data_IF_005717660727
#
_entry.id   IF_005717660727
#
_cell.length_a   1.000
_cell.length_b   1.000
_cell.length_c   1.000
_cell.angle_alpha   90.00
_cell.angle_beta   90.00
_cell.angle_gamma   90.00
#
_symmetry.space_group_name_H-M   'P 1'
#
loop_
_entity.id
_entity.type
_entity.pdbx_description
1 polymer ?
#
# COMPACT_ATOMS: atom_id res chain seq x y z
N UNK A 1 19.84 -21.08 -4.05
CA UNK A 1 19.66 -19.36 -4.72
C UNK A 1 18.42 -19.14 -3.88
N UNK A 2 19.15 -17.93 -2.95
CA UNK A 2 17.89 -16.80 -2.43
C UNK A 2 16.85 -16.39 -3.30
N UNK A 3 15.46 -16.51 -3.24
CA UNK A 3 14.43 -16.18 -4.28
C UNK A 3 14.59 -14.54 -4.20
N UNK A 4 14.51 -13.97 -5.10
CA UNK A 4 14.49 -12.53 -5.74
C UNK A 4 13.39 -12.07 -4.78
N UNK A 5 13.42 -10.62 -4.06
CA UNK A 5 12.28 -10.20 -3.39
C UNK A 5 12.11 -8.38 -4.04
N UNK A 6 10.59 -8.69 -4.68
CA UNK A 6 10.65 -7.31 -5.62
C UNK A 6 9.37 -6.31 -4.78
N UNK A 7 9.29 -5.39 -4.55
CA UNK A 7 8.31 -4.41 -4.62
C UNK A 7 8.17 -3.16 -5.60
N UNK A 8 6.71 -3.61 -5.66
CA UNK A 8 5.93 -2.82 -6.73
C UNK A 8 5.17 -1.89 -6.16
N UNK A 9 4.97 -0.71 -7.40
CA UNK A 9 3.45 0.43 -7.24
C UNK A 9 2.59 0.06 -8.61
N UNK A 10 1.74 -0.26 -7.65
CA UNK A 10 0.50 -0.45 -9.05
C UNK A 10 -0.63 0.48 -8.96
N UNK A 11 -0.62 1.60 -7.79
CA UNK A 11 -1.65 2.65 -8.03
C UNK A 11 -1.06 3.45 -6.70
N UNK A 12 -0.77 4.75 -6.88
CA UNK A 12 -0.37 6.13 -6.07
C UNK A 12 -0.77 6.84 -5.73
N UNK A 13 -2.21 6.93 -6.64
CA UNK A 13 -3.06 7.98 -5.99
C UNK A 13 -4.28 7.84 -4.80
N UNK A 14 -4.56 8.78 -3.68
CA UNK A 14 -5.31 8.64 -2.58
C UNK A 14 -6.48 9.24 -3.52
N UNK A 15 -7.84 9.05 -2.46
CA UNK A 15 -9.21 8.63 -2.27
C UNK A 15 -9.93 8.83 -3.96
N UNK A 16 -9.10 9.04 -4.84
CA UNK A 16 -9.81 8.68 -6.47
C UNK A 16 -8.73 8.23 -7.53
N UNK A 17 -9.48 7.97 -8.77
CA UNK A 17 -8.89 7.93 -9.59
C UNK A 17 -8.51 9.27 -10.38
N UNK A 18 -7.89 9.65 -10.90
CA UNK A 18 -7.58 10.81 -11.77
C UNK A 18 -7.78 9.94 -12.88
N UNK A 19 -8.67 11.38 -14.29
CA UNK A 19 -8.99 10.89 -15.93
C UNK A 19 -8.05 11.57 -16.49
N UNK A 20 -7.53 11.02 -17.95
CA UNK A 20 -6.97 11.68 -18.53
C UNK A 20 -7.05 13.52 -18.97
N UNK A 21 -6.16 14.02 -18.86
CA UNK A 21 -4.86 13.57 -19.55
C UNK A 21 -4.05 12.62 -18.51
N UNK A 22 -3.37 11.24 -18.96
CA UNK A 22 -2.75 10.87 -18.12
C UNK A 22 -1.72 11.34 -17.71
N UNK A 23 -1.83 10.77 -16.08
CA UNK A 23 -0.58 11.32 -14.76
C UNK A 23 0.90 10.10 -15.09
N UNK A 24 1.62 11.52 -15.21
CA UNK A 24 3.12 10.39 -15.27
C UNK A 24 3.21 9.79 -13.50
N UNK A 25 2.46 10.10 -13.03
CA UNK A 25 2.87 9.46 -11.59
C UNK A 25 2.06 8.52 -11.76
N UNK A 26 0.67 8.44 -12.19
CA UNK A 26 -0.27 7.38 -12.08
C UNK A 26 -1.98 8.14 -11.89
N UNK A 27 -2.27 7.10 -12.34
CA UNK A 27 -3.81 7.47 -12.07
C UNK A 27 -5.12 6.72 -11.23
N UNK A 28 -4.41 5.23 -10.87
CA UNK A 28 -4.73 4.81 -10.57
C UNK A 28 -4.74 4.53 -8.64
N UNK A 29 -5.75 4.48 -7.81
CA UNK A 29 -5.85 4.11 -6.14
C UNK A 29 -5.06 2.93 -5.55
N UNK A 30 -4.60 3.57 -4.24
CA UNK A 30 -3.34 2.79 -3.70
C UNK A 30 -3.02 1.45 -3.76
N UNK A 31 -2.04 0.17 -4.42
CA UNK A 31 -2.00 -0.61 -4.49
C UNK A 31 -0.45 -0.94 -4.88
N UNK A 32 0.24 -1.17 -3.41
CA UNK A 32 1.29 -1.85 -3.79
C UNK A 32 1.49 -3.05 -3.82
N UNK A 33 2.95 -3.91 -3.68
CA UNK A 33 2.58 -5.45 -3.69
C UNK A 33 4.50 -5.71 -3.34
N UNK A 34 4.21 -6.44 -2.38
CA UNK A 34 5.70 -7.43 -1.96
C UNK A 34 5.76 -8.77 -2.17
N UNK A 35 6.81 -9.09 -3.02
CA UNK A 35 6.81 -10.40 -3.72
C UNK A 35 7.90 -11.17 -3.27
N UNK A 36 7.88 -12.19 -2.86
CA UNK A 36 8.82 -13.37 -2.26
C UNK A 36 8.24 -14.72 -2.59
N UNK A 37 8.25 -14.97 -3.78
CA UNK A 37 6.81 -16.22 -4.33
C UNK A 37 7.68 -17.70 -2.97
N UNK A 38 6.63 -18.27 -2.32
CA UNK A 38 5.19 -18.20 -2.79
C UNK A 38 4.38 -17.31 -2.34
N UNK A 39 4.94 -16.67 -1.56
CA UNK A 39 3.41 -15.83 -1.09
C UNK A 39 4.26 -14.24 -1.34
N UNK A 40 2.85 -13.54 -2.01
CA UNK A 40 3.09 -12.18 -2.24
C UNK A 40 2.12 -11.69 -1.15
N UNK A 41 2.48 -10.56 -0.68
CA UNK A 41 1.94 -9.04 0.21
C UNK A 41 1.84 -8.27 -1.00
N UNK A 42 -0.09 -7.53 -0.84
CA UNK A 42 -0.16 -6.73 -1.12
C UNK A 42 -0.89 -5.67 -0.25
N UNK A 43 -0.08 -4.18 -0.23
CA UNK A 43 -0.74 -3.58 0.66
C UNK A 43 -1.69 -2.51 -0.37
N UNK A 44 -3.16 -2.36 0.51
CA UNK A 44 -4.17 -2.00 -0.24
C UNK A 44 -4.59 -2.71 -1.59
N UNK A 45 -6.08 -2.87 -1.86
CA UNK A 45 -6.34 -3.10 -3.12
C UNK A 45 -7.26 -1.75 -3.55
N UNK A 46 -7.12 -1.04 -3.90
CA UNK A 46 -7.36 -0.08 -4.76
C UNK A 46 -7.40 -0.36 -6.13
N UNK A 47 -7.52 0.73 -7.32
CA UNK A 47 -7.21 0.42 -8.84
C UNK A 47 -6.44 -0.27 -9.23
N UNK A 48 -4.81 -0.04 -8.94
CA UNK A 48 -4.40 -0.95 -8.97
C UNK A 48 -3.71 -2.22 -8.69
N UNK A 49 -4.67 -2.49 -8.14
CA UNK A 49 -4.99 -4.39 -7.70
C UNK A 49 -5.28 -4.67 -9.39
N UNK A 50 -6.22 -4.25 -10.15
CA UNK A 50 -6.73 -4.52 -11.71
C UNK A 50 -5.16 -4.98 -12.58
N UNK A 51 -3.83 -4.13 -12.50
CA UNK A 51 -2.85 -4.34 -12.71
C UNK A 51 -2.11 -5.41 -12.33
N UNK A 52 -1.57 -5.48 -11.03
CA UNK A 52 -1.04 -6.06 -10.33
C UNK A 52 -1.59 -7.80 -10.53
N UNK A 53 -2.91 -7.98 -10.80
CA UNK A 53 -3.27 -9.22 -11.27
C UNK A 53 -2.89 -9.61 -12.41
N UNK A 54 -3.65 -8.49 -12.74
CA UNK A 54 -3.24 -8.80 -14.95
C UNK A 54 -1.46 -8.97 -14.84
N UNK A 55 -0.58 -8.52 -14.10
CA UNK A 55 0.95 -8.63 -14.43
C UNK A 55 0.92 -10.30 -13.77
N UNK A 56 0.17 -10.63 -12.96
CA UNK A 56 0.70 -12.07 -11.80
C UNK A 56 -0.16 -13.09 -13.15
N UNK A 57 -0.57 -13.24 -14.20
CA UNK A 57 -1.35 -14.11 -14.95
C UNK A 57 -0.02 -13.49 -16.87
N UNK A 58 0.64 -12.76 -16.44
CA UNK A 58 1.61 -12.31 -17.67
C UNK A 58 2.77 -12.50 -17.14
N UNK A 59 3.47 -12.11 -16.39
CA UNK A 59 5.20 -11.91 -15.90
C UNK A 59 5.16 -13.08 -15.14
N UNK A 60 6.39 -13.71 -15.63
CA UNK A 60 7.28 -15.22 -15.46
C UNK A 60 7.09 -14.90 -13.69
N UNK A 61 7.64 -13.84 -12.76
CA UNK A 61 8.12 -14.05 -11.74
C UNK A 61 6.87 -14.22 -10.48
N UNK A 62 5.59 -14.13 -11.02
CA UNK A 62 4.49 -14.45 -10.41
C UNK A 62 4.03 -15.92 -10.34
N UNK A 63 4.69 -16.73 -11.29
CA UNK A 63 4.33 -17.94 -12.01
C UNK A 63 4.70 -18.92 -10.68
N UNK A 64 5.84 -18.62 -9.48
CA UNK A 64 5.41 -19.22 -8.16
C UNK A 64 4.56 -19.12 -6.97
N UNK A 65 3.70 -18.07 -7.31
CA UNK A 65 3.24 -17.66 -6.24
C UNK A 65 1.68 -18.27 -5.81
N UNK A 66 1.79 -19.04 -4.82
CA UNK A 66 0.71 -19.70 -4.56
C UNK A 66 -0.46 -19.11 -3.04
N UNK A 67 -0.04 -17.43 -2.65
CA UNK A 67 -0.47 -17.53 -1.40
C UNK A 67 -0.53 -16.12 -1.59
N UNK A 68 -1.81 -15.28 -1.55
CA UNK A 68 -1.91 -13.81 -1.49
C UNK A 68 -2.48 -13.37 -0.39
N UNK A 69 -1.86 -12.36 0.68
CA UNK A 69 -2.25 -11.95 1.29
C UNK A 69 -2.64 -10.43 1.43
N UNK A 70 -3.83 -9.74 1.28
CA UNK A 70 -4.00 -8.35 0.68
C UNK A 70 -4.28 -7.97 2.20
N UNK A 71 -3.40 -6.75 2.56
CA UNK A 71 -3.36 -6.23 3.71
C UNK A 71 -3.66 -4.38 3.56
N UNK A 72 -5.61 -4.25 4.01
CA UNK A 72 -6.47 -3.06 3.35
C UNK A 72 -6.15 -2.20 5.37
N UNK A 73 -5.28 -1.13 5.00
CA UNK A 73 -5.46 -0.40 5.88
C UNK A 73 -6.53 0.43 6.39
N UNK A 74 -7.85 0.72 5.70
CA UNK A 74 -9.24 1.41 6.31
C UNK A 74 -10.17 0.62 5.33
N UNK A 75 -11.66 1.54 5.98
CA UNK A 75 -12.88 1.26 5.59
C UNK A 75 -13.08 1.88 4.29
N UNK A 76 -12.32 2.95 3.51
CA UNK A 76 -12.37 4.21 2.73
C UNK A 76 -12.49 3.05 1.23
N UNK A 77 -13.23 3.44 0.17
CA UNK A 77 -13.77 2.55 -1.09
C UNK A 77 -11.93 2.41 -1.61
N UNK A 78 -11.49 3.33 -1.70
CA UNK A 78 -10.06 4.00 -2.87
C UNK A 78 -8.96 2.84 -2.46
N UNK A 79 -9.12 2.35 -1.21
CA UNK A 79 -7.91 1.21 -0.95
C UNK A 79 -8.85 -0.51 -0.63
N UNK A 80 -10.01 -0.46 -1.74
CA UNK A 80 -10.51 -1.98 -1.70
C UNK A 80 -11.50 -2.28 -2.91
N UNK A 81 -11.52 -0.97 -4.03
CA UNK A 81 -12.61 -1.02 -4.99
C UNK A 81 -12.21 -1.97 -5.92
N UNK A 82 -11.14 -1.85 -6.27
CA UNK A 82 -9.99 -2.53 -6.99
C UNK A 82 -10.02 -4.32 -7.04
N UNK A 83 -10.86 -4.83 -5.87
CA UNK A 83 -11.17 -6.34 -5.59
C UNK A 83 -12.02 -6.98 -6.97
N UNK A 84 -12.69 -6.04 -7.14
CA UNK A 84 -13.90 -6.26 -8.28
C UNK A 84 -13.55 -6.45 -9.43
N UNK A 85 -11.99 -6.01 -10.21
CA UNK A 85 -11.31 -6.41 -11.08
C UNK A 85 -10.55 -6.51 -11.20
N UNK A 86 -9.76 -7.61 -9.86
CA UNK A 86 -8.82 -8.46 -9.94
C UNK A 86 -9.02 -9.96 -10.99
N UNK A 87 -8.30 -10.07 -11.85
CA UNK A 87 -8.46 -11.09 -12.71
C UNK A 87 -8.44 -12.65 -11.64
N UNK A 88 -7.54 -12.64 -11.02
CA UNK A 88 -8.39 -13.91 -10.01
C UNK A 88 -9.56 -13.95 -9.65
N UNK A 89 -10.60 -13.46 -9.74
CA UNK A 89 -11.91 -13.33 -9.72
C UNK A 89 -12.85 -13.99 -11.26
N UNK A 90 -11.94 -13.42 -12.29
CA UNK A 90 -12.59 -13.70 -13.46
C UNK A 90 -11.79 -14.47 -14.26
N UNK A 91 -10.77 -14.88 -14.00
CA UNK A 91 -10.39 -16.25 -14.54
C UNK A 91 -9.80 -17.24 -13.57
N UNK A 92 -9.98 -18.62 -13.95
CA UNK A 92 -9.36 -19.78 -12.99
C UNK A 92 -8.15 -19.63 -12.74
N UNK A 93 -7.80 -19.51 -11.42
CA UNK A 93 -6.42 -19.85 -10.51
C UNK A 93 -6.84 -20.74 -9.57
N UNK A 94 -7.06 -22.63 -9.87
CA UNK A 94 -7.53 -23.01 -8.40
C UNK A 94 -6.61 -23.40 -7.57
N UNK A 95 -5.01 -22.64 -7.69
CA UNK A 95 -3.80 -23.19 -7.09
C UNK A 95 -3.77 -21.87 -6.38
N UNK A 96 -4.44 -21.12 -6.07
CA UNK A 96 -4.52 -19.93 -5.66
C UNK A 96 -4.85 -19.59 -4.10
N UNK A 97 -4.21 -19.10 -2.91
CA UNK A 97 -5.11 -19.08 -2.09
C UNK A 97 -4.82 -17.33 -1.53
N UNK A 98 -6.50 -16.85 -1.84
CA UNK A 98 -6.22 -15.24 -1.10
C UNK A 98 -6.75 -14.87 0.44
N UNK A 99 -6.21 -14.32 0.81
CA UNK A 99 -6.57 -13.92 2.54
C UNK A 99 -6.70 -12.29 2.54
N UNK A 100 -7.97 -11.88 2.56
CA UNK A 100 -8.23 -10.18 2.99
C UNK A 100 -7.62 -10.02 4.47
N UNK A 101 -7.02 -9.33 4.97
CA UNK A 101 -6.53 -8.91 6.19
C UNK A 101 -6.92 -7.77 6.59
N UNK A 102 -7.32 -7.16 7.84
CA UNK A 102 -7.97 -5.97 8.15
C UNK A 102 -8.60 -5.36 9.13
N UNK A 103 -9.23 -3.67 9.70
CA UNK A 103 -9.41 -4.26 11.13
C UNK A 103 -10.93 -4.14 10.76
N UNK A 104 -11.71 -4.90 11.49
CA UNK A 104 -13.24 -5.06 11.95
C UNK A 104 -13.92 -4.08 10.76
N UNK A 105 -13.89 -2.69 10.82
CA UNK A 105 -15.02 -1.71 10.10
C UNK A 105 -14.38 -1.79 8.64
N UNK A 106 -13.06 -2.12 8.29
CA UNK A 106 -12.64 -2.21 6.44
C UNK A 106 -13.43 -3.77 6.19
N UNK A 107 -13.01 -4.71 7.01
CA UNK A 107 -13.76 -5.81 6.78
C UNK A 107 -15.09 -5.91 6.36
N UNK A 108 -15.97 -5.21 7.15
CA UNK A 108 -17.54 -5.11 7.29
C UNK A 108 -17.71 -3.92 5.83
N UNK A 109 -17.14 -3.19 5.81
CA UNK A 109 -17.12 -1.89 4.43
C UNK A 109 -17.23 -3.10 3.11
N UNK A 110 -15.77 -4.42 2.74
CA UNK A 110 -16.00 -4.81 2.00
C UNK A 110 -17.18 -5.54 1.85
N UNK A 111 -17.26 -6.34 2.84
CA UNK A 111 -18.47 -7.34 2.92
C UNK A 111 -19.92 -6.80 2.56
N UNK A 112 -20.41 -5.30 3.03
CA UNK A 112 -21.22 -4.73 2.47
C UNK A 112 -21.00 -4.15 0.93
N UNK A 113 -19.83 -3.26 0.83
CA UNK A 113 -19.85 -3.06 -0.43
C UNK A 113 -19.96 -4.33 -1.73
N UNK A 114 -19.36 -5.82 -1.36
CA UNK A 114 -19.58 -6.52 -2.08
C UNK A 114 -21.11 -7.78 -1.58
N UNK A 115 -22.06 -6.98 -1.07
CA UNK A 115 -22.87 -7.78 -1.15
C UNK A 115 -24.69 -7.40 -2.20
N UNK A 116 -25.64 -8.14 -2.15
CA UNK A 116 -26.48 -7.63 -2.87
C UNK A 116 -27.59 -7.10 -2.29
N UNK A 117 -27.68 -5.72 -2.40
CA UNK A 117 -27.74 -5.44 -4.14
C UNK A 117 -26.96 -4.69 -4.96
N UNK A 118 -25.78 -3.94 -3.81
CA UNK A 118 -24.40 -3.47 -4.28
C UNK A 118 -23.56 -4.18 -5.63
N UNK A 119 -23.42 -5.57 -4.93
CA UNK A 119 -22.78 -6.00 -6.00
C UNK A 119 -22.51 -7.63 -5.91
N UNK A 120 -21.82 -8.42 -6.41
CA UNK A 120 -22.13 -9.80 -5.95
C UNK A 120 -20.92 -9.97 -5.25
N UNK A 121 -21.32 -11.16 -3.90
CA UNK A 121 -20.18 -11.59 -2.83
C UNK A 121 -19.29 -12.11 -3.40
N UNK A 122 -18.24 -11.79 -3.02
CA UNK A 122 -16.89 -12.09 -3.05
C UNK A 122 -16.48 -13.26 -2.97
N UNK A 123 -17.48 -14.36 -2.02
CA UNK A 123 -17.26 -15.97 -2.04
C UNK A 123 -17.64 -16.41 -3.14
N UNK A 124 -18.82 -15.47 -4.16
CA UNK A 124 -19.36 -16.10 -5.07
C UNK A 124 -18.57 -15.72 -6.59
N UNK A 125 -17.55 -14.52 -6.42
CA UNK A 125 -16.45 -14.62 -7.36
C UNK A 125 -15.86 -15.71 -7.22
N UNK A 126 -15.19 -15.91 -5.91
CA UNK A 126 -14.06 -16.77 -6.02
C UNK A 126 -14.42 -18.24 -5.95
N UNK A 127 -15.67 -18.79 -6.50
CA UNK A 127 -15.91 -20.01 -6.31
C UNK A 127 -15.77 -21.00 -7.55
N UNK A 128 -14.68 -22.04 -7.74
CA UNK A 128 -14.50 -22.55 -9.16
C UNK A 128 -13.37 -21.69 -9.26
N UNK A 129 -13.01 -20.76 -8.95
CA UNK A 129 -11.83 -20.04 -9.36
C UNK A 129 -10.64 -19.71 -8.71
N UNK A 130 -10.77 -19.75 -7.04
CA UNK A 130 -9.75 -19.81 -6.05
C UNK A 130 -9.86 -20.78 -5.26
N UNK A 131 -8.45 -21.31 -5.20
CA UNK A 131 -8.36 -22.59 -4.41
C UNK A 131 -9.29 -22.11 -2.79
N UNK A 132 -8.91 -21.22 -2.35
CA UNK A 132 -9.44 -20.70 -0.78
C UNK A 132 -9.88 -18.99 -1.42
N UNK A 133 -10.58 -18.23 -0.80
CA UNK A 133 -10.22 -17.03 -0.23
C UNK A 133 -11.06 -16.90 0.84
N UNK A 134 -10.59 -16.04 2.15
CA UNK A 134 -10.72 -15.98 3.63
C UNK A 134 -10.67 -14.40 3.87
N UNK A 135 -10.95 -14.18 4.71
CA UNK A 135 -10.96 -12.55 5.66
C UNK A 135 -10.24 -12.74 6.69
N UNK A 136 -9.27 -12.12 7.78
CA UNK A 136 -8.73 -12.27 8.42
C UNK A 136 -8.57 -11.13 9.59
N UNK A 137 -9.13 -10.98 10.39
CA UNK A 137 -9.44 -9.45 11.24
C UNK A 137 -8.03 -9.55 11.89
N UNK A 138 -7.13 -7.98 11.90
CA UNK A 138 -6.00 -7.35 12.42
C UNK A 138 -6.53 -6.42 13.46
N UNK A 139 -5.65 -6.06 14.31
CA UNK A 139 -6.22 -5.04 15.40
C UNK A 139 -4.71 -3.88 15.08
N UNK A 140 -4.32 -2.69 15.78
CA UNK A 140 -3.06 -2.07 15.82
C UNK A 140 -2.23 -3.19 17.44
N UNK A 141 -1.33 -2.78 16.95
CA UNK A 141 -0.14 -3.61 18.11
C UNK A 141 -0.24 -4.97 17.81
N UNK A 142 -0.65 -5.69 16.86
CA UNK A 142 -0.61 -7.50 16.88
C UNK A 142 0.91 -7.57 15.49
N UNK A 143 1.51 -8.73 15.85
CA UNK A 143 2.19 -9.14 15.44
C UNK A 143 1.55 -10.88 14.47
N UNK A 144 2.03 -11.13 13.32
CA UNK A 144 1.39 -12.21 13.31
C UNK A 144 2.31 -12.58 11.64
N UNK A 145 2.15 -13.86 11.28
CA UNK A 145 3.82 -14.26 10.68
C UNK A 145 2.66 -14.63 9.12
N UNK A 146 2.97 -14.03 8.10
CA UNK A 146 2.09 -14.26 6.49
C UNK A 146 3.23 -15.22 5.69
N UNK A 147 3.11 -16.30 5.30
CA UNK A 147 4.48 -17.11 4.83
C UNK A 147 5.47 -16.60 5.86
N UNK A 148 6.65 -16.31 5.14
CA UNK A 148 8.13 -16.05 5.87
C UNK A 148 8.19 -14.38 6.00
N UNK A 149 7.20 -13.95 6.16
CA UNK A 149 6.78 -12.47 6.46
C UNK A 149 6.77 -12.16 8.07
N UNK A 150 6.90 -11.51 8.57
CA UNK A 150 6.56 -11.09 9.89
C UNK A 150 6.05 -9.75 9.95
N UNK A 151 4.90 -9.43 9.82
CA UNK A 151 3.82 -7.99 9.94
C UNK A 151 3.64 -7.79 11.47
N UNK A 152 4.14 -6.99 11.41
CA UNK A 152 3.58 -5.93 12.56
C UNK A 152 2.63 -4.87 12.40
N UNK A 153 1.42 -4.43 13.22
CA UNK A 153 0.68 -3.30 12.47
C UNK A 153 0.72 -2.45 13.68
N UNK A 154 0.28 -1.21 13.18
CA UNK A 154 0.08 -0.17 14.17
C UNK A 154 -1.25 0.32 13.85
N UNK A 155 -2.03 1.54 14.93
CA UNK A 155 -2.68 2.69 14.44
C UNK A 155 -2.29 3.98 13.69
N UNK A 156 -3.16 3.87 12.72
CA UNK A 156 -2.50 5.45 12.11
C UNK A 156 -3.92 6.44 12.56
N UNK A 157 -3.42 7.59 12.33
CA UNK A 157 -4.22 8.72 12.40
C UNK A 157 -4.97 9.42 11.19
N UNK A 158 -6.20 8.65 10.88
CA UNK A 158 -6.89 9.32 9.60
C UNK A 158 -8.44 9.17 10.37
N UNK A 159 -8.90 10.27 9.09
CA UNK A 159 -10.27 10.77 9.82
C UNK A 159 -11.00 11.07 8.37
N UNK A 160 -12.63 10.93 8.41
CA UNK A 160 -13.44 11.48 7.75
C UNK A 160 -14.18 12.79 7.93
N UNK A 161 -14.19 13.80 7.00
CA UNK A 161 -14.29 15.24 7.40
C UNK A 161 -13.65 16.06 7.57
N UNK A 162 -14.05 17.05 8.87
CA UNK A 162 -13.48 18.56 8.51
C UNK A 162 -13.35 19.36 10.37
N UNK A 163 -12.74 19.81 10.35
CA UNK A 163 -13.15 20.68 12.03
C UNK A 163 -13.83 19.59 13.59
N UNK A 164 -14.85 19.90 13.51
CA UNK A 164 -15.79 18.95 14.77
C UNK A 164 -16.04 17.87 13.98
N UNK A 165 -16.65 18.28 13.14
CA UNK A 165 -17.26 16.43 12.14
C UNK A 165 -16.33 15.36 11.99
N UNK A 166 -15.03 15.59 12.45
CA UNK A 166 -14.41 14.20 12.49
C UNK A 166 -14.73 13.15 12.67
N UNK A 167 -14.84 11.74 11.89
CA UNK A 167 -15.15 10.67 12.06
C UNK A 167 -13.59 9.42 11.93
N UNK A 168 -13.42 9.29 12.69
CA UNK A 168 -11.98 8.47 13.07
C UNK A 168 -12.23 7.49 12.18
N UNK A 169 -11.06 6.75 11.69
CA UNK A 169 -11.59 5.49 11.02
C UNK A 169 -9.97 4.56 12.10
N UNK A 170 -11.01 3.03 11.84
CA UNK A 170 -9.77 2.29 12.19
C UNK A 170 -8.71 1.80 11.23
N UNK A 171 -7.64 2.74 11.27
CA UNK A 171 -6.77 2.70 10.30
C UNK A 171 -5.37 1.84 10.54
N UNK A 172 -4.86 0.93 9.86
CA UNK A 172 -3.68 0.01 10.70
C UNK A 172 -2.22 0.78 9.53
N UNK A 173 -1.33 0.88 9.97
CA UNK A 173 0.13 0.76 9.24
C UNK A 173 0.34 -0.65 9.67
N UNK A 174 1.09 -0.84 8.74
CA UNK A 174 2.05 -1.72 8.44
C UNK A 174 3.79 -2.11 8.11
N UNK A 175 3.97 -3.20 9.25
CA UNK A 175 6.01 -3.17 9.02
C UNK A 175 5.70 -5.06 8.60
N UNK A 176 6.27 -5.25 7.50
CA UNK A 176 6.77 -6.23 6.81
C UNK A 176 7.98 -6.41 7.51
N UNK A 177 8.72 -7.37 8.12
CA UNK A 177 10.02 -7.87 8.00
C UNK A 177 10.17 -9.73 7.55
N UNK A 178 11.31 -9.93 7.36
CA UNK A 178 12.01 -10.55 6.80
C UNK A 178 12.81 -10.75 7.28
N UNK A 179 13.14 -12.12 8.10
CA UNK A 179 14.42 -13.01 8.79
C UNK A 179 15.65 -12.54 8.06
N UNK A 180 16.68 -11.83 8.18
CA UNK A 180 18.03 -11.84 7.43
C UNK A 180 17.65 -10.87 5.92
N UNK A 181 16.54 -10.71 6.01
CA UNK A 181 16.34 -9.81 4.92
C UNK A 181 15.67 -7.84 5.13
N UNK A 182 14.51 -7.93 4.54
CA UNK A 182 14.60 -6.15 4.68
C UNK A 182 13.02 -6.21 5.45
N UNK A 183 12.92 -5.14 5.87
CA UNK A 183 12.23 -4.54 6.75
C UNK A 183 11.14 -3.95 5.86
N UNK A 184 10.37 -3.28 5.22
CA UNK A 184 8.98 -2.44 4.40
C UNK A 184 7.89 -2.19 5.74
N UNK A 185 7.98 -0.62 5.25
CA UNK A 185 6.79 -0.29 6.05
C UNK A 185 6.00 0.67 5.60
N UNK A 186 4.11 0.95 5.55
CA UNK A 186 3.46 1.35 4.93
C UNK A 186 2.10 1.79 6.01
N UNK A 187 2.73 3.32 5.68
CA UNK A 187 2.12 4.45 6.63
C UNK A 187 0.95 4.91 5.46
N UNK A 188 0.29 4.46 4.76
CA UNK A 188 -0.81 5.17 4.14
C UNK A 188 -2.08 5.69 4.98
N UNK A 189 -2.42 6.79 4.76
CA UNK A 189 -3.92 7.44 4.92
C UNK A 189 -3.30 7.97 6.65
N UNK A 190 -2.74 9.00 6.79
CA UNK A 190 -2.28 9.35 7.97
C UNK A 190 -1.50 10.66 8.01
N UNK A 191 -2.40 11.21 9.03
CA UNK A 191 -1.75 12.52 9.75
C UNK A 191 -1.18 12.87 10.67
N UNK A 192 0.42 12.86 10.50
CA UNK A 192 1.28 12.97 11.24
C UNK A 192 0.61 14.01 12.26
N UNK A 193 1.31 13.77 13.78
CA UNK A 193 0.65 14.36 15.02
C UNK A 193 1.66 14.20 15.86
N UNK A 194 1.90 15.07 17.29
CA UNK A 194 2.76 14.53 17.94
C UNK A 194 2.81 13.52 18.96
N UNK A 195 1.58 12.89 18.74
CA UNK A 195 0.80 11.63 19.79
C UNK A 195 1.45 10.11 18.92
N UNK A 196 1.16 10.58 17.47
CA UNK A 196 1.64 9.75 16.22
C UNK A 196 3.04 9.52 15.99
N UNK A 197 3.97 10.45 16.06
CA UNK A 197 5.14 10.32 15.80
C UNK A 197 5.83 9.40 16.24
N UNK A 198 5.87 9.13 17.52
CA UNK A 198 6.92 7.87 18.46
C UNK A 198 6.37 6.37 18.02
N UNK A 199 5.27 6.22 17.91
CA UNK A 199 4.90 4.62 16.70
C UNK A 199 5.59 5.12 15.26
N UNK A 200 5.08 5.89 14.35
CA UNK A 200 6.17 6.20 13.42
C UNK A 200 7.52 5.97 12.76
N UNK A 201 8.13 6.49 14.27
CA UNK A 201 9.36 6.42 14.31
C UNK A 201 9.82 4.82 14.63
N UNK A 202 9.04 4.19 15.63
CA UNK A 202 9.12 2.54 16.25
C UNK A 202 9.07 1.62 14.41
N UNK A 203 7.90 2.38 13.69
CA UNK A 203 7.45 1.26 12.35
C UNK A 203 8.95 1.20 11.50
N UNK A 204 9.05 2.43 11.55
CA UNK A 204 10.07 3.05 10.38
C UNK A 204 11.66 2.72 10.61
N UNK A 205 12.29 2.34 11.99
CA UNK A 205 13.29 2.51 12.37
C UNK A 205 14.25 0.59 12.07
N UNK A 206 14.92 1.50 11.38
CA UNK A 206 15.91 0.48 10.76
C UNK A 206 15.27 -0.54 9.24
N UNK A 207 14.37 0.20 8.82
CA UNK A 207 13.49 -0.23 8.20
C UNK A 207 14.44 -0.16 6.38
N UNK A 208 14.13 -0.86 5.36
CA UNK A 208 14.86 -0.67 3.93
C UNK A 208 14.06 -0.20 2.62
N UNK A 209 13.07 0.07 3.09
CA UNK A 209 11.77 0.86 2.08
C UNK A 209 10.54 1.31 3.26
N UNK A 210 10.37 2.69 2.86
CA UNK A 210 9.05 2.95 3.58
C UNK A 210 7.93 3.84 2.70
N UNK A 211 6.93 3.53 2.59
CA UNK A 211 5.74 4.54 1.47
C UNK A 211 5.26 5.04 2.85
N UNK A 212 4.73 6.37 2.21
CA UNK A 212 4.10 7.14 3.54
C UNK A 212 3.47 7.89 2.49
N UNK A 213 2.14 8.29 3.57
CA UNK A 213 0.68 9.45 2.76
C UNK A 213 1.60 11.05 2.18
N UNK A 214 1.23 10.88 1.25
CA UNK A 214 1.94 12.51 0.69
C UNK A 214 0.71 13.30 0.15
N UNK A 215 -0.36 13.54 0.42
CA UNK A 215 -1.54 13.19 -0.42
C UNK A 215 -1.32 15.14 -0.53
N UNK A 216 -0.93 15.76 0.95
CA UNK A 216 -0.77 17.50 0.67
C UNK A 216 0.70 17.49 0.11
N UNK A 217 0.94 18.68 -0.69
CA UNK A 217 2.31 19.52 -0.64
C UNK A 217 3.20 19.84 0.42
N UNK A 218 2.24 20.19 1.23
CA UNK A 218 3.01 20.59 2.64
C UNK A 218 2.37 20.53 3.83
N UNK A 219 2.67 20.89 5.40
CA UNK A 219 2.01 20.53 5.91
C UNK A 219 1.20 21.61 6.40
N UNK A 220 1.12 22.57 6.18
CA UNK A 220 0.15 23.77 6.60
C UNK A 220 -1.16 23.18 5.65
N UNK A 221 -1.08 22.17 4.57
CA UNK A 221 -2.30 21.71 3.90
C UNK A 221 -2.98 20.40 4.93
N UNK A 222 -2.30 19.93 6.11
CA UNK A 222 -2.91 18.89 6.90
C UNK A 222 -4.56 18.89 7.23
N UNK A 223 -5.10 18.08 6.43
CA UNK A 223 -6.64 17.98 6.70
C UNK A 223 -6.76 16.41 6.36
N UNK A 224 -8.03 16.12 6.76
CA UNK A 224 -9.23 15.30 6.47
C UNK A 224 -8.01 13.97 6.77
N UNK A 225 -7.31 13.70 7.50
CA UNK A 225 -6.25 12.48 8.06
C UNK A 225 -5.15 12.04 6.82
N UNK A 226 -4.42 12.92 6.28
CA UNK A 226 -3.82 13.16 5.26
C UNK A 226 -2.04 13.46 5.85
N UNK A 227 -1.44 12.87 5.04
CA UNK A 227 0.52 13.48 5.46
C UNK A 227 0.45 14.30 4.22
N UNK A 228 1.86 14.59 3.93
CA UNK A 228 2.74 15.56 2.87
C UNK A 228 3.67 15.43 2.54
N UNK A 229 3.78 15.68 1.44
CA UNK A 229 5.10 15.81 0.94
C UNK A 229 6.34 16.28 1.71
N UNK A 230 6.22 17.41 2.29
CA UNK A 230 7.13 18.26 2.92
C UNK A 230 7.40 16.86 4.36
N UNK A 231 6.30 16.18 4.71
CA UNK A 231 6.40 15.39 5.59
C UNK A 231 7.39 13.96 5.66
N UNK A 232 6.44 13.58 4.52
CA UNK A 232 7.51 12.02 3.75
C UNK A 232 9.41 12.93 3.83
N UNK A 233 9.68 14.03 3.48
CA UNK A 233 10.82 14.07 3.68
C UNK A 233 11.21 14.44 4.67
N UNK A 234 10.98 14.96 5.83
CA UNK A 234 11.07 14.86 7.74
C UNK A 234 11.74 13.45 7.74
N UNK A 235 10.63 12.47 7.37
CA UNK A 235 10.98 10.81 7.75
C UNK A 235 12.38 10.13 6.66
N UNK A 236 12.38 10.82 5.63
CA UNK A 236 13.44 10.33 4.97
C UNK A 236 15.17 10.92 5.38
N UNK A 237 15.06 12.47 6.16
CA UNK A 237 16.18 12.43 6.86
C UNK A 237 15.91 11.44 8.35
N UNK A 238 15.34 11.22 8.84
CA UNK A 238 15.26 10.59 9.94
C UNK A 238 15.60 9.26 9.76
N UNK A 239 15.34 8.60 8.59
CA UNK A 239 15.79 7.13 8.02
C UNK A 239 16.69 6.99 7.09
N UNK A 240 18.19 7.52 6.58
CA UNK A 240 19.22 7.83 5.77
C UNK A 240 19.13 6.47 4.87
N UNK A 241 19.07 5.31 5.80
CA UNK A 241 19.07 3.57 4.91
C UNK A 241 18.06 3.20 4.86
N UNK A 242 16.94 3.81 4.31
CA UNK A 242 15.96 3.72 3.99
C UNK A 242 15.21 4.08 2.50
N UNK A 243 14.80 3.90 2.05
CA UNK A 243 14.01 4.41 0.47
C UNK A 243 12.79 4.69 1.06
N UNK A 244 12.53 5.97 0.88
CA UNK A 244 11.05 6.43 1.34
C UNK A 244 10.49 6.82 0.22
N UNK A 245 9.41 6.64 0.03
CA UNK A 245 8.22 7.01 -1.46
C UNK A 245 7.55 7.42 -0.29
N UNK A 246 7.24 8.56 -1.08
CA UNK A 246 5.70 9.46 -1.30
C UNK A 246 4.53 8.60 -1.86
N UNK A 247 3.78 8.71 -1.35
CA UNK A 247 2.51 7.80 -1.98
C UNK A 247 1.28 8.44 -1.89
N UNK A 248 0.29 8.05 -2.39
CA UNK A 248 -1.04 8.72 -1.89
C UNK A 248 -1.54 9.66 -2.05
N UNK A 249 -0.70 10.11 -3.29
CA UNK A 249 -0.89 11.44 -4.14
C UNK A 249 -2.23 12.26 -4.32
N UNK A 250 -2.98 13.54 -3.31
CA UNK A 250 -3.80 14.29 -4.01
C UNK A 250 -4.40 14.53 -5.26
N UNK A 251 -5.83 13.81 -5.62
CA UNK A 251 -6.41 14.03 -6.50
C UNK A 251 -6.34 15.52 -7.39
N UNK A 252 -6.36 16.35 -6.42
CA UNK A 252 -6.58 17.93 -6.91
C UNK A 252 -5.46 18.63 -6.93
N UNK A 253 -4.29 17.77 -7.02
CA UNK A 253 -3.14 17.58 -7.24
C UNK A 253 -2.18 17.19 -9.00
N UNK A 254 -2.29 18.14 -9.80
CA UNK A 254 -1.09 18.13 -11.24
C UNK A 254 -0.14 17.70 -11.02
N UNK A 255 0.54 16.55 -11.56
CA UNK A 255 1.97 16.08 -11.79
C UNK A 255 2.92 16.86 -11.39
N UNK A 256 3.06 18.51 -12.10
CA UNK A 256 3.66 19.49 -11.93
C UNK A 256 3.75 20.05 -10.46
N UNK A 257 2.66 19.98 -10.24
CA UNK A 257 2.59 20.42 -8.18
C UNK A 257 3.43 19.72 -7.46
N UNK A 258 2.69 18.45 -7.65
CA UNK A 258 3.30 16.73 -7.03
C UNK A 258 5.03 16.53 -7.07
N UNK A 259 5.50 17.50 -8.20
CA UNK A 259 6.99 17.22 -8.59
C UNK A 259 7.65 18.44 -8.23
N UNK A 260 7.18 19.62 -8.09
CA UNK A 260 7.66 21.30 -7.81
C UNK A 260 7.77 20.55 -5.68
N UNK A 261 6.56 20.37 -5.61
CA UNK A 261 6.67 20.44 -4.01
C UNK A 261 7.98 19.18 -3.32
N UNK A 262 7.71 17.99 -4.44
CA UNK A 262 8.74 17.04 -4.14
C UNK A 262 10.33 17.58 -4.22
N UNK A 263 10.62 18.63 -5.51
CA UNK A 263 12.11 18.78 -5.19
C UNK A 263 12.24 20.07 -4.00
N UNK A 264 11.53 20.79 -3.74
CA UNK A 264 11.40 21.76 -2.70
C UNK A 264 11.68 21.20 -1.47
N UNK A 265 11.10 19.78 -1.01
CA UNK A 265 10.98 19.76 0.25
C UNK A 265 12.32 18.42 0.29
N UNK A 266 12.33 17.72 -0.53
CA UNK A 266 13.49 16.57 -1.22
C UNK A 266 14.67 17.02 -1.59
N UNK A 267 14.74 18.71 -1.39
CA UNK A 267 16.58 18.80 -1.86
C UNK A 267 17.50 18.10 -0.87
N UNK A 268 18.74 17.63 -1.65
CA UNK A 268 19.64 17.07 -0.97
C UNK A 268 19.02 15.72 -0.08
N UNK A 269 18.15 15.11 -0.44
CA UNK A 269 17.60 13.69 -0.11
C UNK A 269 18.38 13.12 -1.72
N UNK A 270 18.72 11.79 -1.44
CA UNK A 270 18.81 10.94 -2.38
C UNK A 270 17.71 9.29 -2.14
N UNK A 271 17.40 9.25 -0.59
CA UNK A 271 16.77 8.03 -0.44
C UNK A 271 14.70 8.72 -0.23
N UNK A 272 14.86 10.07 -0.98
CA UNK A 272 13.39 10.14 -1.32
C UNK A 272 12.84 10.31 -2.59
N UNK A 273 12.34 9.77 -3.01
CA UNK A 273 11.12 9.12 -4.38
C UNK A 273 9.72 9.58 -4.43
N UNK A 274 8.95 10.11 -4.91
CA UNK A 274 7.79 9.53 -5.71
C UNK A 274 7.20 8.24 -5.71
N UNK A 275 6.51 8.06 -5.30
CA UNK A 275 5.86 6.19 -5.75
C UNK A 275 4.60 6.55 -7.12
N UNK A 276 5.53 6.00 -8.48
CA UNK A 276 4.97 6.04 -9.50
C UNK A 276 4.94 5.19 -10.16
N UNK A 277 3.46 5.04 -10.52
CA UNK A 277 2.77 3.68 -10.81
C UNK A 277 3.76 2.57 -11.77
N UNK A 278 3.63 1.46 -11.92
CA UNK A 278 4.36 0.29 -13.01
C UNK A 278 5.70 0.74 -12.34
N UNK A 279 6.40 1.53 -11.09
CA UNK A 279 7.67 1.38 -11.13
C UNK A 279 8.04 -0.21 -10.61
N UNK A 280 8.84 -0.73 -10.75
CA UNK A 280 9.71 -2.13 -9.75
C UNK A 280 10.78 -1.88 -8.64
N UNK A 281 10.95 -2.57 -8.20
CA UNK A 281 12.43 -2.25 -6.91
C UNK A 281 12.64 -3.88 -6.58
N UNK A 282 13.98 -4.03 -6.63
CA UNK A 282 14.65 -5.33 -6.20
C UNK A 282 15.42 -5.25 -4.99
N UNK A 283 15.45 -6.14 -4.02
CA UNK A 283 16.01 -6.28 -2.97
C UNK A 283 17.65 -6.20 -2.77
N UNK A 284 19.00 -5.97 -2.83
CA UNK A 284 20.42 -6.42 -2.98
C UNK A 284 20.33 -6.42 -1.62
N UNK A 285 20.40 -7.32 -1.50
CA UNK A 285 21.10 -8.55 0.23
C UNK A 285 22.29 -8.21 0.34
N UNK A 286 23.15 -7.73 -0.66
CA UNK A 286 24.90 -7.40 -0.20
C UNK A 286 24.94 -5.80 0.03
N UNK A 287 23.73 -5.44 -0.54
CA UNK A 287 24.29 -3.61 -0.33
C UNK A 287 22.90 -3.26 0.85
N UNK A 288 21.99 -4.40 1.33
CA UNK A 288 20.75 -3.97 2.23
C UNK A 288 19.78 -2.92 2.18
N UNK A 289 19.67 -2.84 0.45
CA UNK A 289 18.73 -1.90 -0.12
C UNK A 289 17.55 -2.19 -1.05
N UNK A 290 16.77 -1.68 -1.23
CA UNK A 290 16.19 -1.70 -2.76
C UNK A 290 16.35 -0.74 -3.51
N UNK A 291 16.92 -0.80 -4.99
CA UNK A 291 16.74 -0.67 -6.05
C UNK A 291 15.96 -0.35 -7.16
N UNK A 292 15.72 0.49 -7.97
CA UNK A 292 14.67 0.17 -9.35
C UNK A 292 15.43 -0.81 -9.88
N UNK A 293 14.33 -1.80 -10.37
CA UNK A 293 14.62 -2.79 -11.72
C UNK A 293 14.79 -2.26 -12.64
N UNK A 294 15.80 -2.52 -13.50
CA UNK A 294 15.45 -1.70 -15.13
C UNK A 294 14.78 -2.18 -15.54
N UNK A 295 13.96 -1.99 -16.36
CA UNK A 295 12.92 -2.69 -17.20
C UNK A 295 13.85 -3.40 -18.31
#
# INVERSE_FOLDING_TARGET
MRRPIYFDVWGSRGSRSIVPPLSRIGNRTSCYSLLRAPTLLVLDAGLGLAALTHAMSTQKRFGGVREVHVLITHAHMDHWEGLKDADWFWRPNRGLEVTLHGADEALEAIRLGYSHPLYVPLRRLAEGKLRRLETRRLRAGQRVQLGDWTVETCALNHYSGAGARRLFLSTLGYRLSLDGGPAVTYLSDHEPTSRTRKTERRMTRDGQLVVLDAHFPDISHHAFGHGSQEHAAVVARECPGALVLAGHHGPAFTDSQIRVSHRRHGRGLRNLELAVEDRSYVWNAPRRSFARSGR
#
